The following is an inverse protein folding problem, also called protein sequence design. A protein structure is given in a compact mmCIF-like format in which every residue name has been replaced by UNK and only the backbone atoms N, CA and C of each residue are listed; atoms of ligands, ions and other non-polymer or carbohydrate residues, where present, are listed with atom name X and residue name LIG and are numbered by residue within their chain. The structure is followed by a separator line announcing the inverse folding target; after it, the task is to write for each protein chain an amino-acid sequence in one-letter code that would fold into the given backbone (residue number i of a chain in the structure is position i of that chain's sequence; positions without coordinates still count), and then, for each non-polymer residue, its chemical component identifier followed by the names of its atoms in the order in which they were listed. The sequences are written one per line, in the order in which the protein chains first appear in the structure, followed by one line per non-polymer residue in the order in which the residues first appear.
data_IF_531555809147
#
_entry.id   IF_531555809147
#
_cell.length_a   1.000
_cell.length_b   1.000
_cell.length_c   1.000
_cell.angle_alpha   90.00
_cell.angle_beta   90.00
_cell.angle_gamma   90.00
#
_symmetry.space_group_name_H-M   'P 1'
#
loop_
_entity.id
_entity.type
_entity.pdbx_description
1 polymer ?
#
# COMPACT_ATOMS: atom_id res chain seq x y z
N UNK A 1 -26.79 -12.07 5.73
CA UNK A 1 -25.51 -11.66 4.80
C UNK A 1 -25.31 -10.86 3.83
N UNK A 2 -25.36 -9.94 3.25
CA UNK A 2 -24.99 -9.34 2.00
C UNK A 2 -23.88 -9.10 1.57
N UNK A 3 -23.72 -10.15 0.45
CA UNK A 3 -22.43 -10.08 -0.29
C UNK A 3 -21.66 -8.45 -0.68
N UNK A 4 -20.41 -8.47 0.30
CA UNK A 4 -19.61 -7.05 -0.67
C UNK A 4 -19.82 -7.11 -1.83
N UNK A 5 -19.91 -5.56 -2.03
CA UNK A 5 -19.80 -5.60 -2.98
C UNK A 5 -18.68 -5.18 -3.75
N UNK A 6 -18.20 -5.42 -4.74
CA UNK A 6 -17.34 -5.58 -6.04
C UNK A 6 -16.99 -3.75 -5.82
N UNK A 7 -15.96 -4.20 -4.95
CA UNK A 7 -15.23 -2.81 -5.16
C UNK A 7 -13.66 -2.43 -6.20
N UNK A 8 -14.47 -2.83 -7.19
CA UNK A 8 -12.90 -2.98 -8.20
C UNK A 8 -13.53 -2.23 -9.25
N UNK A 9 -14.31 -0.26 -8.84
CA UNK A 9 -13.91 -0.20 -9.92
C UNK A 9 -13.56 1.67 -9.68
N UNK A 10 -12.33 2.04 -9.34
CA UNK A 10 -11.50 2.93 -8.73
C UNK A 10 -11.03 4.02 -10.12
N UNK A 11 -12.14 4.94 -10.18
CA UNK A 11 -11.82 6.03 -10.88
C UNK A 11 -10.61 6.72 -11.02
N UNK A 12 -9.67 6.57 -11.82
CA UNK A 12 -8.24 7.15 -11.86
C UNK A 12 -8.21 9.04 -11.68
N UNK A 13 -9.59 9.69 -12.70
CA UNK A 13 -9.70 10.54 -12.42
C UNK A 13 -10.13 11.34 -11.60
N UNK A 14 -10.53 10.70 -10.64
CA UNK A 14 -11.37 11.12 -9.66
C UNK A 14 -10.42 11.06 -8.24
N UNK A 15 -9.17 10.64 -8.49
CA UNK A 15 -7.67 10.71 -7.27
C UNK A 15 -7.11 12.01 -7.99
N UNK A 16 -7.22 12.66 -6.79
CA UNK A 16 -6.02 13.95 -6.49
C UNK A 16 -5.12 13.65 -5.72
N UNK A 17 -3.82 13.62 -6.54
CA UNK A 17 -2.33 14.00 -5.32
C UNK A 17 -1.83 15.60 -5.46
N UNK A 18 -1.49 15.61 -3.71
CA UNK A 18 -1.41 16.66 -3.16
C UNK A 18 -0.76 16.45 -2.65
N UNK A 19 0.64 17.01 -3.25
CA UNK A 19 1.92 17.13 -2.69
C UNK A 19 2.19 18.38 -1.18
N UNK A 20 3.05 17.70 -0.46
CA UNK A 20 2.64 18.28 1.16
C UNK A 20 4.67 18.84 1.40
N UNK A 21 5.06 20.04 1.80
CA UNK A 21 6.37 20.41 2.27
C UNK A 21 6.11 20.79 3.54
N UNK A 22 7.35 20.53 4.46
CA UNK A 22 7.98 20.44 5.30
C UNK A 22 7.71 21.59 5.51
N UNK A 23 7.27 22.34 6.66
CA UNK A 23 7.25 23.63 7.05
C UNK A 23 8.91 24.29 7.36
N UNK A 24 9.97 23.46 8.29
CA UNK A 24 10.80 23.32 9.23
C UNK A 24 11.39 21.90 8.86
N UNK A 25 12.71 22.02 8.16
CA UNK A 25 13.25 20.81 8.50
C UNK A 25 14.18 20.71 9.58
N UNK A 26 14.20 21.73 10.06
CA UNK A 26 15.26 21.57 10.90
C UNK A 26 14.85 21.08 12.11
N UNK A 27 14.03 20.39 12.70
CA UNK A 27 13.17 20.15 13.81
C UNK A 27 12.72 18.43 13.46
N UNK A 28 12.58 18.11 15.05
CA UNK A 28 12.42 16.77 15.05
C UNK A 28 11.01 16.13 14.16
N UNK A 29 11.02 14.76 13.85
CA UNK A 29 10.22 14.07 12.89
C UNK A 29 8.88 14.59 13.73
N UNK A 30 8.55 14.43 14.78
CA UNK A 30 7.40 14.80 15.69
C UNK A 30 7.24 16.29 15.94
N UNK A 31 7.71 17.12 15.66
CA UNK A 31 7.14 18.47 15.61
C UNK A 31 7.34 18.30 13.87
N UNK A 32 7.32 18.45 13.17
CA UNK A 32 7.04 18.45 11.97
C UNK A 32 5.87 18.76 11.22
N UNK A 33 5.22 20.16 10.86
CA UNK A 33 4.32 20.35 9.96
C UNK A 33 4.65 20.65 8.85
N UNK A 34 3.44 20.63 8.07
CA UNK A 34 3.19 20.53 6.78
C UNK A 34 2.22 21.17 6.06
N UNK A 35 2.85 22.36 5.16
CA UNK A 35 1.80 22.96 4.05
C UNK A 35 1.90 22.49 2.56
N UNK A 36 0.53 22.80 1.82
CA UNK A 36 0.25 21.95 0.93
C UNK A 36 1.21 22.82 -0.21
N UNK A 37 1.64 21.94 -0.65
CA UNK A 37 2.40 22.79 -2.12
C UNK A 37 1.58 23.02 -3.49
N UNK A 38 1.78 24.42 -3.89
CA UNK A 38 0.59 24.99 -4.47
C UNK A 38 1.65 24.51 -6.29
N UNK A 39 2.50 24.45 -5.99
CA UNK A 39 3.41 24.01 -7.52
C UNK A 39 3.64 22.63 -7.58
N UNK A 40 2.85 22.19 -8.38
CA UNK A 40 2.91 20.40 -8.88
C UNK A 40 4.14 20.34 -9.82
N UNK A 41 5.42 21.17 -10.23
CA UNK A 41 5.50 20.90 -11.33
C UNK A 41 7.18 19.88 -10.97
N UNK A 42 7.47 20.10 -9.93
CA UNK A 42 8.93 19.42 -9.19
C UNK A 42 9.28 19.14 -7.81
N UNK A 43 7.97 18.38 -7.42
CA UNK A 43 8.01 17.80 -6.22
C UNK A 43 9.10 16.84 -5.71
N UNK A 44 9.62 16.48 -6.53
CA UNK A 44 10.76 15.20 -6.01
C UNK A 44 12.06 16.06 -5.39
N UNK A 45 12.29 16.95 -6.21
CA UNK A 45 13.74 17.73 -6.01
C UNK A 45 13.50 18.77 -4.97
N UNK A 46 12.14 19.25 -4.51
CA UNK A 46 12.40 20.18 -3.53
C UNK A 46 12.85 19.83 -2.47
N UNK A 47 13.41 20.79 -1.51
CA UNK A 47 14.57 20.45 -0.60
C UNK A 47 13.72 19.93 0.81
N UNK A 48 12.30 21.14 1.33
CA UNK A 48 11.31 20.26 1.79
C UNK A 48 10.21 19.51 1.66
N UNK A 49 10.63 18.85 0.07
CA UNK A 49 9.67 17.88 0.36
C UNK A 49 9.20 16.79 1.03
N UNK A 50 8.36 16.34 1.97
CA UNK A 50 7.12 16.12 3.17
C UNK A 50 7.14 15.03 2.42
N UNK A 51 6.05 14.90 1.87
CA UNK A 51 4.95 13.45 1.43
C UNK A 51 3.73 14.05 0.48
N UNK A 52 3.46 12.60 -0.55
CA UNK A 52 2.61 13.06 -1.08
C UNK A 52 1.56 12.37 -0.36
N UNK A 53 0.40 12.75 -0.75
CA UNK A 53 -1.13 12.22 -0.36
C UNK A 53 -2.02 12.12 -1.19
N UNK A 54 -2.89 11.00 -2.00
CA UNK A 54 -3.57 10.69 -2.79
C UNK A 54 -5.29 10.65 -1.95
N UNK A 55 -5.96 11.77 -2.34
CA UNK A 55 -7.43 11.99 -2.10
C UNK A 55 -8.28 11.08 -3.10
N UNK A 56 -9.24 10.48 -2.63
CA UNK A 56 -10.28 9.92 -3.70
C UNK A 56 -11.89 11.11 -2.87
N UNK A 57 -12.15 11.94 -3.46
CA UNK A 57 -13.15 13.08 -3.28
C UNK A 57 -12.71 13.39 -1.81
N UNK A 58 -13.17 13.29 -0.68
CA UNK A 58 -12.53 14.01 0.57
C UNK A 58 -11.68 13.16 1.89
N UNK A 59 -11.38 11.70 1.39
CA UNK A 59 -11.00 10.46 1.58
C UNK A 59 -9.35 10.85 1.48
N UNK A 60 -8.43 10.70 2.78
CA UNK A 60 -6.91 10.51 2.44
C UNK A 60 -6.68 9.52 1.76
N UNK A 61 -7.52 8.61 1.75
CA UNK A 61 -6.84 6.78 1.57
C UNK A 61 -7.32 6.58 0.32
N UNK A 62 -6.71 5.88 -0.34
CA UNK A 62 -7.09 5.30 -1.53
C UNK A 62 -7.55 3.28 -0.78
N UNK A 63 -8.75 3.18 -0.50
CA UNK A 63 -9.04 1.65 -0.23
C UNK A 63 -9.57 1.11 -1.57
N UNK A 64 -8.78 -0.21 -1.52
CA UNK A 64 -9.36 -1.23 -2.20
C UNK A 64 -9.22 -2.48 -1.51
N UNK A 65 -10.27 -3.84 -1.94
CA UNK A 65 -10.57 -4.95 -1.53
C UNK A 65 -9.35 -5.99 -2.65
N UNK A 66 -8.62 -6.87 -1.92
CA UNK A 66 -7.86 -7.61 -2.53
C UNK A 66 -8.94 -8.61 -3.22
N UNK A 67 -8.73 -9.58 -4.27
CA UNK A 67 -9.55 -10.94 -4.47
C UNK A 67 -8.78 -11.62 -3.69
N UNK A 68 -9.27 -12.83 -3.52
CA UNK A 68 -8.55 -14.36 -2.56
C UNK A 68 -7.45 -14.57 -2.97
N UNK A 69 -6.80 -14.12 -1.86
CA UNK A 69 -4.96 -14.53 -1.99
C UNK A 69 -4.20 -14.88 -0.86
N UNK A 70 -3.51 -15.71 -1.54
CA UNK A 70 -2.63 -16.18 -0.30
C UNK A 70 -1.13 -15.82 0.47
N UNK A 71 -1.69 -15.56 2.00
CA UNK A 71 -0.37 -15.14 2.41
C UNK A 71 0.82 -16.47 2.87
N UNK A 72 1.53 -15.92 1.86
CA UNK A 72 2.58 -16.94 1.89
C UNK A 72 3.54 -17.33 3.80
N UNK A 73 3.82 -16.33 4.03
CA UNK A 73 4.47 -16.55 5.23
C UNK A 73 3.94 -15.76 6.78
N UNK A 74 2.41 -15.87 6.68
CA UNK A 74 1.84 -15.29 7.88
C UNK A 74 2.09 -13.89 8.23
N UNK A 75 2.31 -13.30 9.21
CA UNK A 75 2.47 -12.18 10.16
C UNK A 75 4.29 -12.43 10.38
N UNK A 76 4.93 -11.53 9.28
CA UNK A 76 6.38 -11.32 9.65
C UNK A 76 6.78 -10.33 10.31
N UNK A 77 7.51 -10.01 11.42
CA UNK A 77 7.94 -8.79 12.17
C UNK A 77 9.84 -8.63 11.41
N UNK A 78 9.91 -6.99 11.68
CA UNK A 78 11.34 -6.95 11.16
C UNK A 78 10.88 -5.55 12.35
N UNK A 79 11.81 -5.52 13.60
CA UNK A 79 11.94 -4.68 14.53
C UNK A 79 10.18 -4.42 15.07
N UNK A 80 9.74 -2.78 14.48
CA UNK A 80 8.68 -2.94 15.49
C UNK A 80 7.85 -2.68 14.47
N UNK A 81 7.72 -2.85 13.06
CA UNK A 81 6.96 -2.87 11.49
C UNK A 81 6.77 -4.89 11.12
N UNK A 82 5.35 -5.32 11.42
CA UNK A 82 4.28 -6.00 10.89
C UNK A 82 4.13 -5.59 9.78
N UNK A 83 4.42 -7.09 8.31
CA UNK A 83 3.85 -7.23 7.25
C UNK A 83 3.30 -8.87 6.86
N UNK A 84 2.66 -8.82 6.05
CA UNK A 84 2.44 -10.05 4.95
C UNK A 84 2.82 -9.97 3.89
N UNK A 85 2.71 -10.79 3.41
CA UNK A 85 3.20 -11.10 1.55
C UNK A 85 1.42 -11.80 1.10
N UNK A 86 1.04 -11.27 0.21
CA UNK A 86 0.25 -11.44 -0.46
C UNK A 86 0.54 -11.92 -1.81
N UNK A 87 0.26 -13.52 -2.28
CA UNK A 87 1.03 -14.08 -3.82
C UNK A 87 -0.30 -13.63 -4.34
N UNK A 88 -0.03 -13.05 -5.82
CA UNK A 88 -0.90 -12.54 -6.91
C UNK A 88 -0.91 -14.22 -7.86
N UNK A 89 -1.44 -15.22 -7.12
CA UNK A 89 -1.79 -16.49 -7.81
C UNK A 89 -2.73 -16.38 -9.34
N UNK A 90 -1.99 -17.31 -10.19
CA UNK A 90 -2.36 -17.75 -11.16
C UNK A 90 -3.11 -16.41 -12.54
N UNK A 91 -2.08 -15.46 -12.44
CA UNK A 91 -2.31 -14.33 -13.19
C UNK A 91 -2.43 -14.42 -14.41
N UNK A 92 -2.53 -15.93 -15.16
CA UNK A 92 -2.60 -15.52 -16.55
C UNK A 92 -3.86 -16.42 -16.67
N UNK A 93 -4.60 -17.19 -15.63
CA UNK A 93 -5.58 -17.62 -16.09
C UNK A 93 -6.88 -16.60 -15.33
N UNK A 94 -6.52 -16.28 -14.20
CA UNK A 94 -7.65 -15.55 -13.16
C UNK A 94 -7.40 -14.03 -13.53
N UNK A 95 -8.33 -13.58 -14.71
CA UNK A 95 -8.82 -12.36 -14.88
C UNK A 95 -9.18 -10.78 -13.67
N UNK A 96 -9.79 -11.81 -12.56
CA UNK A 96 -9.82 -10.76 -11.08
C UNK A 96 -8.61 -10.75 -10.86
N UNK A 97 -7.68 -11.50 -10.47
CA UNK A 97 -6.06 -11.02 -10.18
C UNK A 97 -5.50 -10.32 -11.13
N UNK A 98 -5.43 -10.83 -12.46
CA UNK A 98 -4.67 -9.97 -13.33
C UNK A 98 -5.08 -8.65 -13.30
N UNK A 99 -6.50 -8.47 -12.83
CA UNK A 99 -7.04 -6.96 -12.83
C UNK A 99 -6.38 -6.50 -11.64
N UNK A 100 -6.29 -7.30 -10.24
CA UNK A 100 -6.31 -6.55 -8.92
C UNK A 100 -4.28 -6.41 -9.50
N UNK A 101 -3.96 -7.13 -9.72
CA UNK A 101 -2.32 -6.92 -9.90
C UNK A 101 -2.12 -5.62 -10.89
N UNK A 102 -2.48 -5.27 -12.05
CA UNK A 102 -2.46 -4.23 -13.25
C UNK A 102 -2.97 -2.74 -12.24
N UNK A 103 -3.74 -2.48 -11.71
CA UNK A 103 -4.44 -2.02 -10.95
C UNK A 103 -3.72 -1.56 -9.54
N UNK A 104 -2.95 -2.27 -8.82
CA UNK A 104 -1.75 -1.95 -8.16
C UNK A 104 -0.29 -1.16 -9.09
N UNK A 105 -0.01 -1.91 -9.86
CA UNK A 105 0.54 -1.35 -10.90
C UNK A 105 0.37 0.11 -11.46
N UNK A 106 -0.57 0.38 -11.76
CA UNK A 106 -1.03 1.70 -12.14
C UNK A 106 -0.95 2.40 -10.91
N UNK A 107 -1.46 2.05 -9.57
CA UNK A 107 -1.35 3.22 -8.93
C UNK A 107 0.14 3.85 -8.52
N UNK A 108 0.40 3.14 -8.24
CA UNK A 108 2.03 3.00 -8.46
C UNK A 108 2.99 3.63 -9.12
N UNK A 109 2.47 3.57 -10.67
CA UNK A 109 2.93 4.52 -11.67
C UNK A 109 2.38 5.81 -11.50
N UNK A 110 1.25 6.29 -11.49
CA UNK A 110 0.42 7.58 -11.15
C UNK A 110 1.15 8.13 -9.82
N UNK A 111 1.91 7.49 -9.02
CA UNK A 111 2.39 7.95 -7.93
C UNK A 111 4.06 8.74 -8.10
N UNK A 112 4.75 7.70 -8.86
CA UNK A 112 5.87 7.93 -9.94
C UNK A 112 5.61 8.82 -10.31
N UNK A 113 4.34 9.24 -11.50
CA UNK A 113 4.23 10.20 -12.31
C UNK A 113 4.19 11.74 -11.70
N UNK A 114 3.22 11.79 -10.80
CA UNK A 114 2.64 12.83 -9.72
C UNK A 114 3.35 13.17 -9.07
N UNK A 115 4.88 12.69 -8.50
CA UNK A 115 6.19 13.13 -7.83
C UNK A 115 7.06 13.73 -8.65
N UNK A 116 6.56 13.60 -10.22
CA UNK A 116 7.64 14.09 -10.81
C UNK A 116 9.19 12.67 -11.59
N UNK A 117 8.94 11.40 -11.46
CA UNK A 117 9.91 10.68 -11.51
C UNK A 117 9.81 10.37 -13.15
N UNK A 118 10.80 9.97 -13.68
CA UNK A 118 10.80 9.92 -15.10
C UNK A 118 11.49 8.41 -15.49
N UNK A 119 11.66 7.83 -16.81
CA UNK A 119 12.73 6.20 -16.34
C UNK A 119 13.72 6.36 -16.15
N UNK A 120 14.07 7.33 -16.03
CA UNK A 120 15.82 7.67 -15.80
C UNK A 120 16.02 7.45 -14.27
N UNK A 121 14.85 8.14 -13.46
CA UNK A 121 15.40 7.92 -11.88
C UNK A 121 14.04 6.87 -11.43
N UNK A 122 12.82 6.43 -12.33
CA UNK A 122 11.63 4.96 -11.61
C UNK A 122 12.27 4.05 -10.42
N UNK A 123 13.59 3.91 -10.80
CA UNK A 123 13.81 2.35 -9.63
C UNK A 123 14.19 3.28 -8.59
N UNK A 124 14.23 4.66 -8.17
CA UNK A 124 14.09 5.41 -6.89
C UNK A 124 12.94 4.95 -6.37
N UNK A 125 11.95 4.97 -6.61
CA UNK A 125 10.24 4.58 -6.51
C UNK A 125 10.05 2.95 -5.98
N UNK A 126 10.48 2.63 -4.94
CA UNK A 126 10.09 1.33 -3.93
C UNK A 126 8.83 0.92 -4.20
N UNK A 127 8.53 0.12 -5.13
CA UNK A 127 6.92 -0.95 -5.42
C UNK A 127 6.76 -2.25 -4.07
N UNK A 128 6.15 -1.97 -4.10
CA UNK A 128 5.31 -3.40 -3.14
C UNK A 128 4.93 -4.40 -3.84
N UNK A 129 5.26 -4.17 -4.74
CA UNK A 129 5.38 -5.65 -6.10
C UNK A 129 6.51 -5.93 -5.72
N UNK A 130 6.78 -7.41 -5.29
CA UNK A 130 7.89 -8.12 -5.01
C UNK A 130 8.05 -9.64 -6.20
N UNK A 131 9.10 -8.88 -7.03
CA UNK A 131 9.41 -10.08 -8.04
C UNK A 131 10.01 -11.27 -7.61
N UNK A 132 10.48 -12.66 -7.66
CA UNK A 132 11.34 -13.65 -7.55
C UNK A 132 12.67 -12.86 -8.76
N UNK A 133 13.57 -13.20 -8.51
CA UNK A 133 14.86 -12.74 -9.12
C UNK A 133 15.26 -13.67 -10.21
N UNK A 134 14.91 -15.14 -9.59
CA UNK A 134 14.68 -15.62 -10.93
C UNK A 134 13.28 -16.26 -11.77
N UNK A 135 12.15 -15.09 -11.48
CA UNK A 135 11.11 -15.36 -12.23
C UNK A 135 10.62 -17.05 -12.16
N UNK A 136 11.04 -17.46 -10.88
CA UNK A 136 10.58 -18.79 -10.55
C UNK A 136 9.20 -18.83 -10.12
N UNK A 137 8.45 -17.50 -9.29
CA UNK A 137 7.67 -17.40 -8.40
C UNK A 137 6.73 -16.38 -9.07
N UNK A 138 5.51 -16.31 -8.70
CA UNK A 138 4.68 -15.64 -9.06
C UNK A 138 5.00 -14.58 -7.98
N UNK A 139 4.89 -13.27 -8.61
CA UNK A 139 5.06 -12.16 -7.93
C UNK A 139 4.31 -12.20 -6.20
N UNK A 140 4.36 -11.42 -5.33
CA UNK A 140 3.54 -10.77 -3.97
C UNK A 140 3.78 -9.57 -3.62
N UNK A 141 2.40 -9.14 -3.18
CA UNK A 141 2.39 -8.03 -2.57
C UNK A 141 2.65 -7.64 -1.06
N UNK A 142 3.94 -7.02 -0.90
CA UNK A 142 4.38 -6.61 0.70
C UNK A 142 2.72 -5.84 0.95
N UNK A 143 2.22 -5.95 2.30
CA UNK A 143 1.29 -5.09 2.87
C UNK A 143 1.50 -4.86 4.56
N UNK A 144 1.58 -4.30 5.04
CA UNK A 144 1.96 -3.65 6.57
C UNK A 144 0.71 -3.60 7.03
N UNK A 145 0.98 -4.48 8.17
CA UNK A 145 0.03 -4.13 9.55
C UNK A 145 0.37 -3.40 10.17
N UNK A 146 -0.63 -2.06 10.16
CA UNK A 146 -0.21 -0.82 11.20
C UNK A 146 -0.27 -1.42 12.42
N UNK A 147 0.90 -0.92 13.80
CA UNK A 147 0.72 -1.16 14.64
C UNK A 147 1.31 0.27 15.52
N UNK A 148 0.45 0.68 16.00
CA UNK A 148 0.17 1.91 16.72
C UNK A 148 0.20 1.82 18.44
N UNK A 149 0.60 2.58 19.59
CA UNK A 149 -0.05 2.31 20.77
C UNK A 149 0.07 0.76 22.00
N UNK A 150 0.61 0.10 20.90
CA UNK A 150 0.78 -1.58 21.38
C UNK A 150 -0.85 -2.27 20.71
N UNK A 151 -0.99 -1.85 19.55
CA UNK A 151 -2.83 -2.36 19.12
C UNK A 151 -1.98 -2.21 17.48
N UNK A 152 -2.74 -3.18 16.97
CA UNK A 152 -2.85 -3.66 15.81
C UNK A 152 -3.90 -2.70 15.18
N UNK A 153 -3.82 -1.51 14.13
CA UNK A 153 -5.37 -1.14 13.67
C UNK A 153 -5.76 -1.81 12.84
N UNK A 154 -5.48 -2.82 12.40
CA UNK A 154 -6.15 -3.87 11.57
C UNK A 154 -6.70 -4.73 12.21
N UNK A 155 -8.69 -4.99 11.59
CA UNK A 155 -9.71 -5.82 12.08
C UNK A 155 -9.36 -7.15 11.34
N UNK A 156 -9.59 -8.72 12.21
CA UNK A 156 -9.24 -9.48 11.63
C UNK A 156 -10.71 -10.69 11.56
N UNK A 157 -11.24 -11.02 10.71
CA UNK A 157 -12.41 -11.66 11.23
C UNK A 157 -11.89 -13.26 10.20
N UNK A 158 -12.83 -14.29 10.20
CA UNK A 158 -12.81 -15.85 9.87
C UNK A 158 -13.76 -16.36 9.32
N UNK A 159 -14.32 -17.15 8.73
CA UNK A 159 -15.83 -18.11 8.70
C UNK A 159 -15.32 -19.19 9.12
N UNK A 160 -14.25 -19.69 9.71
CA UNK A 160 -14.52 -21.09 10.30
C UNK A 160 -14.19 -20.70 11.72
N UNK A 161 -13.88 -19.61 12.77
CA UNK A 161 -13.30 -19.53 13.78
C UNK A 161 -13.92 -18.01 14.57
N UNK A 162 -14.52 -18.33 15.62
CA UNK A 162 -14.80 -17.36 16.73
C UNK A 162 -13.53 -16.62 17.17
N UNK A 163 -12.37 -17.38 17.56
CA UNK A 163 -11.31 -17.26 18.13
C UNK A 163 -9.80 -16.64 17.04
N UNK A 164 -9.87 -15.81 16.77
CA UNK A 164 -9.12 -15.71 15.84
C UNK A 164 -8.18 -14.22 16.44
N UNK A 165 -6.71 -14.16 15.86
CA UNK A 165 -5.95 -12.99 16.14
C UNK A 165 -4.89 -13.29 14.76
N UNK A 166 -4.01 -11.76 14.82
CA UNK A 166 -3.34 -11.36 14.18
C UNK A 166 -2.15 -12.23 13.90
N UNK A 167 -1.26 -12.86 14.94
CA UNK A 167 -0.03 -13.83 15.24
C UNK A 167 -0.69 -15.37 14.99
N UNK A 168 -2.04 -15.50 14.48
CA UNK A 168 -2.50 -16.78 14.46
C UNK A 168 -2.58 -17.39 13.09
N UNK A 169 -2.59 -16.09 12.06
CA UNK A 169 -2.42 -16.10 10.65
C UNK A 169 -1.15 -17.23 10.41
N UNK A 170 -1.63 -18.44 10.17
CA UNK A 170 -0.51 -19.65 9.47
C UNK A 170 -0.06 -18.96 8.01
N UNK A 171 0.85 -19.61 7.64
CA UNK A 171 1.86 -19.66 6.26
C UNK A 171 0.99 -20.06 4.91
N UNK A 172 0.96 -19.94 4.09
CA UNK A 172 -0.34 -19.98 3.10
C UNK A 172 -1.65 -19.96 3.29
N UNK A 173 -2.02 -19.38 3.96
CA UNK A 173 -3.42 -19.52 4.11
C UNK A 173 -4.41 -18.26 3.48
N UNK A 174 -5.56 -18.63 3.08
CA UNK A 174 -6.05 -17.92 2.00
C UNK A 174 -6.97 -16.78 2.90
N UNK A 175 -6.46 -15.20 2.21
CA UNK A 175 -7.88 -14.33 2.68
C UNK A 175 -8.38 -13.39 1.76
N UNK A 176 -8.95 -12.41 2.06
CA UNK A 176 -9.54 -11.09 1.52
C UNK A 176 -8.96 -9.91 2.18
N UNK A 177 -8.15 -8.78 1.67
CA UNK A 177 -8.01 -7.75 2.70
C UNK A 177 -8.73 -6.43 2.22
N UNK A 178 -8.53 -5.66 2.86
CA UNK A 178 -9.31 -4.81 2.68
C UNK A 178 -7.84 -3.51 2.99
N UNK A 179 -7.34 -3.14 1.58
CA UNK A 179 -5.93 -2.55 2.14
C UNK A 179 -6.26 -0.76 1.70
N UNK A 180 -5.36 -0.03 2.27
CA UNK A 180 -5.17 1.07 1.50
C UNK A 180 -3.72 1.76 1.34
N UNK A 181 -3.86 2.69 0.35
CA UNK A 181 -2.10 3.07 0.42
C UNK A 181 -1.82 4.41 1.05
N UNK A 182 -0.93 3.98 1.78
CA UNK A 182 -0.14 5.40 2.47
C UNK A 182 0.34 6.79 1.83
N UNK A 183 0.57 7.39 2.93
CA UNK A 183 1.33 8.83 2.33
C UNK A 183 2.37 8.18 1.10
N UNK A 184 2.90 8.64 0.40
CA UNK A 184 4.19 8.53 -0.11
C UNK A 184 5.72 9.48 0.26
N UNK A 185 6.67 9.14 1.05
CA UNK A 185 7.50 10.33 1.28
C UNK A 185 8.61 9.51 0.96
N UNK A 186 10.07 10.35 0.89
CA UNK A 186 11.42 10.11 0.42
C UNK A 186 12.13 10.06 2.07
N UNK A 187 12.92 9.25 1.34
CA UNK A 187 13.76 8.70 2.46
C UNK A 187 15.53 7.68 1.74
N UNK A 188 16.44 8.83 2.09
CA UNK A 188 17.36 8.30 1.25
C UNK A 188 17.52 8.20 -0.40
N UNK A 189 16.74 9.52 -1.00
CA UNK A 189 16.85 9.12 -2.78
C UNK A 189 15.72 8.90 -2.81
N UNK A 190 15.15 7.59 -1.77
CA UNK A 190 14.24 6.67 -2.36
C UNK A 190 12.80 7.00 -2.10
N UNK A 191 12.17 7.22 -2.72
CA UNK A 191 10.80 7.27 -2.54
C UNK A 191 9.62 6.08 -2.27
N UNK A 192 8.79 5.82 -1.29
CA UNK A 192 8.29 4.72 -0.69
C UNK A 192 6.64 5.31 -0.44
N UNK A 193 5.98 4.49 -1.06
CA UNK A 193 4.15 4.30 -0.90
C UNK A 193 4.16 2.37 -0.20
N UNK A 194 3.56 2.40 0.94
CA UNK A 194 3.02 1.67 1.19
C UNK A 194 1.68 1.27 1.58
N UNK A 195 1.11 0.24 0.96
CA UNK A 195 0.13 -0.89 1.16
C UNK A 195 0.19 -1.12 2.59
N UNK A 196 -0.95 -0.83 3.72
CA UNK A 196 -1.43 -1.04 4.93
C UNK A 196 -3.05 -1.77 4.77
N UNK A 197 -3.00 -2.75 5.95
CA UNK A 197 -4.15 -3.39 5.73
C UNK A 197 -5.08 -2.47 6.71
N UNK A 198 -5.76 -2.61 6.10
CA UNK A 198 -7.05 -2.17 7.46
C UNK A 198 -7.91 -3.42 7.90
N UNK A 199 -8.39 -4.31 6.98
CA UNK A 199 -8.82 -5.49 7.49
C UNK A 199 -8.81 -7.02 6.70
N UNK A 200 -8.37 -7.90 7.52
CA UNK A 200 -8.17 -9.07 6.66
C UNK A 200 -9.51 -9.98 6.79
N UNK A 201 -9.97 -10.74 6.26
CA UNK A 201 -10.65 -12.09 5.97
C UNK A 201 -10.45 -13.13 5.79
N UNK A 202 -10.36 -13.78 6.67
CA UNK A 202 -9.37 -15.54 6.49
C UNK A 202 -10.82 -16.25 6.30
N UNK A 203 -10.29 -16.78 4.63
CA UNK A 203 -11.43 -18.10 4.47
C UNK A 203 -11.00 -19.56 4.79
#
# INVERSE_FOLDING_TARGET
MSKSQNHMNLDFKKIQFVPFLCDDMSVKQTEKTYSVCNNKEYCKDHPCFGYLQLYVGKKPNIIISTPKMKCLFGVQKTGNNFNMSLQFTNLKEDSEMKYFFDLIRTIEFECMKNIGLTEDDADNFISQIKYDKKGKYDPNLSVKLPFSKNSFQTTITSENSSAINIFNIQNFTNMECDIYLDKIWRMNDKFYAKWKCNKIHIL
#
